data_IF_422581137782
#
_entry.id   IF_422581137782
#
_cell.length_a   1.000
_cell.length_b   1.000
_cell.length_c   1.000
_cell.angle_alpha   90.00
_cell.angle_beta   90.00
_cell.angle_gamma   90.00
#
_symmetry.space_group_name_H-M   'P 1'
#
loop_
_entity.id
_entity.type
_entity.pdbx_description
1 polymer ?
#
# COMPACT_ATOMS: atom_id res chain seq x y z
N UNK A 1 -14.77 40.54 30.26
CA UNK A 1 -15.07 41.32 29.08
C UNK A 1 -14.01 41.20 28.28
N UNK A 2 -13.54 40.94 27.55
CA UNK A 2 -12.74 41.12 26.06
C UNK A 2 -12.38 40.07 25.19
N UNK A 3 -12.99 40.61 23.90
CA UNK A 3 -13.91 39.62 22.95
C UNK A 3 -12.76 38.85 22.37
N UNK A 4 -12.59 38.09 21.65
CA UNK A 4 -12.41 36.84 20.01
C UNK A 4 -11.78 37.51 19.34
N UNK A 5 -10.52 37.21 18.76
CA UNK A 5 -10.51 37.27 17.09
C UNK A 5 -9.80 35.55 16.88
N UNK A 6 -10.88 35.10 16.53
CA UNK A 6 -11.06 34.41 15.41
C UNK A 6 -11.32 34.29 13.93
N UNK A 7 -10.73 34.00 12.50
CA UNK A 7 -10.75 34.04 11.36
C UNK A 7 -9.25 34.14 10.88
N UNK A 8 -9.43 33.83 9.77
CA UNK A 8 -10.12 32.79 8.49
C UNK A 8 -8.86 32.32 6.59
N UNK A 9 -8.76 31.78 6.84
CA UNK A 9 -8.18 31.13 5.85
C UNK A 9 -8.72 30.10 5.39
N UNK A 10 -9.81 29.78 4.78
CA UNK A 10 -10.63 28.69 3.61
C UNK A 10 -11.25 29.29 2.84
N UNK A 11 -10.93 29.35 1.36
CA UNK A 11 -11.55 29.27 0.40
C UNK A 11 -10.77 30.00 -1.33
N UNK A 12 -10.56 28.92 -1.95
CA UNK A 12 -10.39 28.84 -3.09
C UNK A 12 -10.16 27.77 -4.15
N UNK A 13 -11.40 27.22 -4.34
CA UNK A 13 -11.98 26.38 -5.10
C UNK A 13 -12.59 26.88 -6.21
N UNK A 14 -11.88 27.23 -7.54
CA UNK A 14 -12.58 27.90 -8.47
C UNK A 14 -13.78 26.88 -9.43
N UNK A 15 -14.94 27.24 -9.45
CA UNK A 15 -15.76 26.08 -9.99
C UNK A 15 -15.44 26.76 -11.35
N UNK A 16 -15.13 25.89 -13.05
CA UNK A 16 -14.84 26.15 -13.91
C UNK A 16 -16.44 25.37 -14.47
N UNK A 17 -17.54 26.37 -14.90
CA UNK A 17 -18.52 25.52 -15.85
C UNK A 17 -17.93 25.99 -16.87
N UNK A 18 -18.91 25.00 -18.14
CA UNK A 18 -18.68 24.95 -19.59
C UNK A 18 -19.81 25.93 -19.48
N UNK A 19 -19.64 26.66 -21.07
CA UNK A 19 -20.68 26.69 -21.93
C UNK A 19 -20.95 26.07 -22.99
N UNK A 20 -22.00 25.95 -23.67
CA UNK A 20 -22.87 25.54 -24.78
C UNK A 20 -22.52 25.78 -26.06
N UNK A 21 -22.89 25.46 -27.19
CA UNK A 21 -23.72 25.96 -28.36
C UNK A 21 -23.18 26.49 -29.46
N UNK A 22 -22.87 26.00 -30.87
CA UNK A 22 -23.41 26.21 -31.60
C UNK A 22 -23.12 25.46 -33.17
N UNK A 23 -23.55 24.41 -33.77
CA UNK A 23 -23.91 24.27 -34.55
C UNK A 23 -23.11 25.34 -35.65
N UNK A 24 -22.60 23.99 -36.79
CA UNK A 24 -22.98 24.10 -38.26
C UNK A 24 -23.27 22.96 -38.87
N UNK A 25 -23.75 22.69 -39.67
CA UNK A 25 -23.77 21.72 -40.78
C UNK A 25 -22.58 21.22 -41.99
N UNK A 26 -22.45 20.07 -42.53
CA UNK A 26 -22.45 19.75 -43.84
C UNK A 26 -21.30 18.36 -44.32
N UNK A 27 -22.10 17.47 -44.62
CA UNK A 27 -21.97 16.87 -46.22
C UNK A 27 -20.14 16.70 -46.47
N UNK A 28 -19.90 15.71 -46.80
CA UNK A 28 -18.85 14.50 -47.93
C UNK A 28 -18.38 13.89 -48.52
N UNK A 29 -18.63 13.01 -48.69
CA UNK A 29 -17.90 12.47 -49.67
C UNK A 29 -16.16 11.34 -49.49
N UNK A 30 -16.53 10.47 -49.54
CA UNK A 30 -15.65 9.18 -50.18
C UNK A 30 -15.09 9.56 -51.21
N UNK A 31 -13.65 9.05 -51.49
CA UNK A 31 -12.91 8.46 -52.61
C UNK A 31 -11.51 8.76 -52.53
N UNK A 32 -11.03 7.22 -52.56
CA UNK A 32 -9.85 6.56 -52.68
C UNK A 32 -8.57 7.66 -53.84
N UNK A 33 -7.69 7.62 -53.64
CA UNK A 33 -6.90 6.81 -54.81
C UNK A 33 -5.26 7.20 -54.63
N UNK A 34 -4.11 6.05 -53.86
CA UNK A 34 -3.41 5.80 -55.36
C UNK A 34 -1.83 6.81 -54.65
N UNK A 35 -1.04 5.78 -54.89
CA UNK A 35 0.32 5.77 -55.75
C UNK A 35 1.53 6.39 -54.61
N UNK A 36 2.30 5.23 -54.28
CA UNK A 36 3.62 5.21 -55.01
C UNK A 36 5.03 6.00 -54.74
N UNK A 37 5.86 5.88 -54.17
CA UNK A 37 7.44 6.04 -54.55
C UNK A 37 8.39 7.31 -54.57
N UNK A 38 9.69 7.23 -53.77
CA UNK A 38 10.57 6.48 -53.35
C UNK A 38 11.64 7.39 -53.45
N UNK A 39 13.03 6.90 -52.79
CA UNK A 39 14.42 7.39 -52.81
C UNK A 39 15.06 8.59 -51.71
N UNK A 40 15.81 7.63 -51.00
CA UNK A 40 17.37 8.42 -50.69
C UNK A 40 17.16 9.09 -48.85
N UNK A 41 17.52 8.19 -48.24
CA UNK A 41 18.76 8.34 -48.24
C UNK A 41 19.76 9.05 -47.18
N UNK A 42 19.91 8.10 -46.04
CA UNK A 42 20.86 9.26 -44.41
C UNK A 42 21.87 8.33 -44.13
N UNK A 43 23.20 7.91 -44.20
CA UNK A 43 23.47 6.91 -43.19
C UNK A 43 23.94 8.07 -42.00
N UNK A 44 23.02 7.30 -40.48
CA UNK A 44 23.38 8.05 -39.45
C UNK A 44 24.00 7.37 -39.00
N UNK A 45 25.52 7.25 -38.55
CA UNK A 45 25.64 6.88 -37.45
C UNK A 45 25.81 7.42 -36.03
N UNK A 46 25.12 6.57 -35.29
CA UNK A 46 24.72 7.46 -33.81
C UNK A 46 26.15 6.95 -33.29
N UNK A 47 26.38 8.05 -32.16
CA UNK A 47 27.59 7.60 -30.95
C UNK A 47 26.33 6.86 -30.20
N UNK A 48 27.14 6.34 -28.97
CA UNK A 48 26.83 4.94 -28.19
C UNK A 48 26.77 5.60 -26.84
N UNK A 49 26.57 6.76 -26.87
CA UNK A 49 25.41 7.75 -25.22
C UNK A 49 24.85 8.55 -25.37
N UNK A 50 24.13 8.44 -26.62
CA UNK A 50 22.56 9.44 -26.41
C UNK A 50 21.64 9.60 -25.29
N UNK A 51 21.70 10.10 -24.30
CA UNK A 51 20.18 9.67 -23.73
C UNK A 51 18.92 9.74 -24.54
N UNK A 52 17.85 8.61 -24.43
CA UNK A 52 16.49 8.31 -24.76
C UNK A 52 15.77 9.88 -25.08
N UNK A 53 15.50 9.91 -26.26
CA UNK A 53 14.79 10.79 -27.05
C UNK A 53 13.66 10.90 -25.79
N UNK A 54 12.88 12.19 -25.82
CA UNK A 54 12.15 12.41 -24.53
C UNK A 54 10.62 11.66 -25.23
N UNK A 55 10.53 11.34 -26.64
CA UNK A 55 9.26 10.29 -27.48
C UNK A 55 9.75 8.47 -26.65
N UNK A 56 11.33 8.70 -26.87
CA UNK A 56 11.77 7.21 -25.96
C UNK A 56 11.20 6.86 -24.92
N UNK A 57 11.47 8.33 -23.97
CA UNK A 57 11.31 8.29 -22.17
C UNK A 57 9.96 8.39 -22.01
N UNK A 58 8.90 9.11 -23.13
CA UNK A 58 7.89 9.04 -23.40
C UNK A 58 7.05 7.53 -23.26
N UNK A 59 7.52 6.52 -24.28
CA UNK A 59 7.12 5.58 -24.90
C UNK A 59 7.71 4.43 -23.55
N UNK A 60 8.70 4.56 -23.17
CA UNK A 60 9.34 3.59 -22.09
C UNK A 60 8.43 3.85 -20.98
N UNK A 61 8.03 5.15 -20.34
CA UNK A 61 7.13 5.47 -19.65
C UNK A 61 5.67 4.87 -19.53
N UNK A 62 4.79 5.00 -20.94
CA UNK A 62 3.56 4.86 -21.34
C UNK A 62 3.41 3.25 -21.64
N UNK A 63 4.65 2.36 -21.89
CA UNK A 63 4.96 1.05 -22.01
C UNK A 63 5.59 0.47 -20.79
N UNK A 64 5.31 1.29 -19.69
CA UNK A 64 5.61 0.05 -19.18
C UNK A 64 4.95 -0.97 -19.08
N UNK A 65 4.90 -2.20 -19.56
CA UNK A 65 4.40 -3.14 -20.04
C UNK A 65 2.79 -3.56 -19.14
N UNK A 66 2.09 -2.62 -18.76
CA UNK A 66 0.50 -3.20 -18.00
C UNK A 66 0.72 -4.42 -19.66
N UNK A 67 0.98 -5.65 -19.34
CA UNK A 67 0.87 -6.39 -20.24
C UNK A 67 -0.95 -7.01 -20.74
N UNK A 68 -1.34 -6.28 -21.59
CA UNK A 68 -2.47 -6.53 -22.09
C UNK A 68 -2.57 -7.82 -22.50
N UNK A 69 -3.15 -9.14 -21.68
CA UNK A 69 -3.11 -10.14 -22.31
C UNK A 69 -2.80 -11.34 -21.30
N UNK A 70 -1.23 -10.87 -20.93
CA UNK A 70 -0.69 -11.87 -19.73
C UNK A 70 -1.01 -12.19 -18.47
N UNK A 71 -1.84 -12.88 -17.97
CA UNK A 71 -1.94 -13.42 -17.10
C UNK A 71 -1.32 -13.74 -15.52
N UNK A 72 -0.94 -11.83 -14.83
CA UNK A 72 -0.22 -12.28 -13.73
C UNK A 72 0.36 -13.44 -13.25
N UNK A 73 -1.18 -14.48 -13.04
CA UNK A 73 -0.50 -15.55 -12.11
C UNK A 73 -1.64 -16.65 -13.08
N UNK A 74 -0.33 -17.81 -12.44
CA UNK A 74 -1.34 -19.08 -13.30
C UNK A 74 -2.25 -20.07 -12.42
N UNK A 75 -3.33 -19.20 -12.09
CA UNK A 75 -4.55 -19.35 -11.01
C UNK A 75 -5.93 -19.88 -12.53
N UNK A 76 -6.69 -21.10 -11.81
CA UNK A 76 -7.65 -21.21 -13.00
C UNK A 76 -9.00 -20.16 -12.61
N UNK A 77 -9.36 -18.96 -13.53
CA UNK A 77 -10.33 -18.04 -13.43
C UNK A 77 -11.40 -18.38 -12.50
N UNK A 78 -11.96 -19.49 -12.73
CA UNK A 78 -13.11 -20.05 -12.09
C UNK A 78 -12.90 -20.94 -10.71
N UNK A 79 -11.66 -20.68 -10.35
CA UNK A 79 -11.62 -21.65 -8.70
C UNK A 79 -11.33 -20.83 -7.67
N UNK A 80 -11.75 -21.00 -6.78
CA UNK A 80 -11.46 -19.66 -5.25
C UNK A 80 -10.07 -19.88 -4.81
N UNK A 81 -9.17 -19.37 -4.27
CA UNK A 81 -7.95 -19.15 -4.92
C UNK A 81 -7.07 -19.75 -3.74
N UNK A 82 -7.87 -20.49 -2.69
CA UNK A 82 -7.99 -20.75 -1.52
C UNK A 82 -8.00 -22.62 -1.72
N UNK A 83 -7.42 -23.69 -0.99
CA UNK A 83 -7.82 -24.76 -0.62
C UNK A 83 -7.91 -24.72 0.87
N UNK A 84 -9.05 -26.03 0.97
CA UNK A 84 -9.10 -26.32 2.30
C UNK A 84 -7.50 -27.31 2.41
N UNK A 85 -6.85 -26.82 4.09
CA UNK A 85 -6.45 -27.89 4.46
C UNK A 85 -6.98 -29.44 5.78
N UNK A 86 -6.70 -30.17 4.84
CA UNK A 86 -6.94 -31.41 5.74
C UNK A 86 -6.49 -31.30 6.77
N UNK A 87 -5.37 -30.96 7.37
CA UNK A 87 -4.27 -30.90 8.06
C UNK A 87 -4.54 -29.55 8.54
N UNK A 88 -4.88 -29.22 9.87
CA UNK A 88 -5.06 -28.20 11.16
C UNK A 88 -3.53 -27.48 11.45
N UNK A 89 -2.83 -26.92 10.42
CA UNK A 89 -1.55 -26.17 10.74
C UNK A 89 -1.56 -26.17 11.86
N UNK A 90 -0.56 -26.16 12.65
CA UNK A 90 -0.34 -25.60 14.51
C UNK A 90 -0.47 -24.50 14.40
N UNK A 91 -0.72 -23.37 13.20
CA UNK A 91 -1.13 -22.23 13.32
C UNK A 91 -2.66 -21.81 13.34
N UNK A 92 -3.23 -23.08 13.26
CA UNK A 92 -4.76 -23.32 13.43
C UNK A 92 -5.59 -22.57 12.50
N UNK A 93 -4.88 -22.87 10.90
CA UNK A 93 -5.13 -22.45 9.60
C UNK A 93 -6.14 -23.48 9.00
N UNK A 94 -7.40 -23.13 8.79
CA UNK A 94 -8.41 -24.53 8.04
C UNK A 94 -8.20 -24.22 6.47
N UNK A 95 -7.78 -22.89 5.71
CA UNK A 95 -7.71 -22.96 4.43
C UNK A 95 -6.47 -22.11 4.25
N UNK A 96 -6.12 -22.31 3.08
CA UNK A 96 -4.89 -21.75 2.35
C UNK A 96 -4.43 -21.60 0.91
N UNK A 97 -3.67 -20.48 0.82
CA UNK A 97 -3.69 -20.34 -0.86
C UNK A 97 -2.50 -21.43 -1.59
N UNK A 98 -2.43 -22.03 -2.38
CA UNK A 98 -1.41 -23.03 -2.92
C UNK A 98 -0.08 -22.29 -3.29
N UNK A 99 1.08 -23.06 -3.26
CA UNK A 99 1.63 -22.54 -3.99
C UNK A 99 1.63 -21.84 -4.96
N UNK A 100 2.26 -20.81 -5.64
CA UNK A 100 1.97 -19.99 -6.97
C UNK A 100 3.55 -19.48 -7.65
N UNK A 101 3.65 -19.39 -8.93
CA UNK A 101 4.88 -18.50 -9.33
C UNK A 101 4.00 -17.79 -10.17
N UNK A 102 5.08 -16.44 -9.91
CA UNK A 102 4.15 -15.53 -10.68
C UNK A 102 5.15 -15.18 -11.74
N UNK A 103 4.02 -14.90 -13.13
CA UNK A 103 4.79 -15.38 -14.59
C UNK A 103 5.91 -14.11 -14.86
N UNK A 104 5.55 -13.18 -14.15
CA UNK A 104 6.64 -11.72 -14.98
C UNK A 104 8.06 -12.19 -14.33
N UNK A 105 8.48 -12.62 -12.93
CA UNK A 105 9.47 -12.26 -12.27
C UNK A 105 9.75 -13.71 -11.83
N UNK A 106 9.10 -14.74 -12.10
CA UNK A 106 9.38 -15.92 -11.77
C UNK A 106 9.54 -16.16 -9.93
N UNK A 107 8.65 -15.32 -9.39
CA UNK A 107 8.82 -15.36 -7.72
C UNK A 107 7.83 -16.41 -7.70
N UNK A 108 8.03 -17.51 -6.73
CA UNK A 108 7.63 -18.36 -6.05
C UNK A 108 6.76 -17.54 -4.32
N UNK A 109 5.59 -18.08 -4.86
CA UNK A 109 4.40 -17.53 -3.01
C UNK A 109 3.81 -19.02 -2.72
N UNK A 110 3.78 -18.86 -1.11
CA UNK A 110 2.91 -19.84 -0.87
C UNK A 110 3.48 -20.83 -0.27
N UNK A 111 3.12 -21.94 0.28
CA UNK A 111 1.71 -21.65 0.73
C UNK A 111 1.13 -20.39 1.97
N UNK A 112 -0.11 -19.99 1.25
CA UNK A 112 -0.15 -18.36 2.35
C UNK A 112 -1.52 -19.44 3.65
N UNK A 113 -1.07 -19.38 4.59
CA UNK A 113 -2.57 -20.14 5.60
C UNK A 113 -3.26 -18.91 5.87
N UNK A 114 -4.18 -19.17 5.89
CA UNK A 114 -5.51 -18.41 6.52
C UNK A 114 -6.45 -19.05 7.54
N UNK A 115 -6.14 -17.86 8.44
CA UNK A 115 -7.11 -18.32 9.58
C UNK A 115 -5.96 -18.30 11.40
N UNK A 116 -5.05 -17.65 10.59
CA UNK A 116 -4.30 -17.18 12.06
C UNK A 116 -4.41 -16.10 12.94
N UNK A 117 -3.54 -16.04 13.65
CA UNK A 117 -3.68 -14.46 14.65
C UNK A 117 -2.50 -13.89 15.02
N UNK A 118 -1.48 -14.37 14.07
CA UNK A 118 -0.41 -12.99 14.31
C UNK A 118 0.08 -13.16 12.51
N UNK A 119 0.93 -12.39 12.49
CA UNK A 119 1.83 -12.39 10.96
C UNK A 119 2.43 -13.14 10.10
N UNK A 120 2.37 -14.21 9.27
CA UNK A 120 3.38 -15.33 8.99
C UNK A 120 4.66 -14.31 8.32
N UNK A 121 5.87 -14.91 8.59
CA UNK A 121 6.79 -14.35 8.01
C UNK A 121 7.45 -15.25 6.34
N UNK A 122 6.57 -14.68 5.78
CA UNK A 122 6.19 -14.76 3.90
C UNK A 122 6.04 -13.42 3.55
N UNK A 123 6.77 -13.47 2.31
CA UNK A 123 6.56 -12.36 1.61
C UNK A 123 4.91 -12.10 1.16
N UNK A 124 4.28 -10.39 1.38
CA UNK A 124 2.50 -10.60 1.01
C UNK A 124 2.37 -10.01 -0.40
N UNK A 125 2.23 -11.54 -1.20
CA UNK A 125 1.58 -11.35 -2.60
C UNK A 125 0.92 -9.95 -3.32
N UNK A 126 0.92 -8.85 -2.65
CA UNK A 126 -0.43 -7.83 -2.52
C UNK A 126 -0.57 -7.54 -3.80
N UNK A 127 0.22 -7.73 -4.93
CA UNK A 127 -0.33 -7.55 -6.36
C UNK A 127 -1.27 -8.57 -7.00
N UNK A 128 -1.67 -9.58 -5.91
CA UNK A 128 -2.28 -10.85 -6.37
C UNK A 128 -3.79 -10.26 -7.17
N UNK A 129 -4.40 -10.24 -7.70
CA UNK A 129 -5.86 -9.59 -8.41
C UNK A 129 -6.82 -10.51 -7.25
N UNK A 130 -7.22 -11.52 -6.65
CA UNK A 130 -7.67 -12.07 -5.66
C UNK A 130 -7.70 -11.36 -4.50
N UNK A 131 -6.53 -10.16 -3.74
CA UNK A 131 -6.66 -9.46 -3.03
C UNK A 131 -6.87 -7.90 -3.36
N UNK A 132 -7.71 -7.79 -5.07
CA UNK A 132 -8.39 -6.52 -5.36
C UNK A 132 -9.16 -5.68 -4.82
N UNK A 133 -10.30 -7.27 -4.58
CA UNK A 133 -11.29 -7.06 -3.69
C UNK A 133 -11.19 -6.83 -1.95
N UNK A 134 -10.06 -6.79 -1.28
CA UNK A 134 -10.11 -6.48 0.10
C UNK A 134 -9.63 -4.89 -0.26
N UNK A 135 -9.05 -4.38 -1.64
CA UNK A 135 -8.66 -2.88 -1.38
C UNK A 135 -9.83 -2.33 -1.99
N UNK A 136 -11.33 -2.52 -2.35
CA UNK A 136 -12.27 -2.18 -3.10
C UNK A 136 -12.88 -1.37 -1.84
N UNK A 137 -13.16 -1.50 -0.68
CA UNK A 137 -13.75 -0.97 0.61
C UNK A 137 -13.19 0.07 0.77
N UNK A 138 -14.13 0.89 0.63
CA UNK A 138 -13.82 2.98 0.88
C UNK A 138 -12.54 3.39 -0.10
N UNK A 139 -12.63 3.09 -1.06
CA UNK A 139 -12.22 3.62 -2.78
C UNK A 139 -12.21 5.28 -2.44
N UNK A 140 -13.79 5.70 -1.75
CA UNK A 140 -13.74 6.90 -1.58
C UNK A 140 -13.35 7.79 -0.43
N UNK A 141 -12.76 6.77 0.41
CA UNK A 141 -12.07 7.14 1.77
C UNK A 141 -10.73 8.68 1.13
N UNK A 142 -10.75 9.50 2.19
CA UNK A 142 -9.90 10.73 2.06
C UNK A 142 -8.72 10.46 3.14
N UNK A 143 -7.53 10.09 2.91
CA UNK A 143 -6.05 9.91 3.51
C UNK A 143 -6.15 11.53 4.33
N UNK A 144 -6.03 11.52 5.80
CA UNK A 144 -5.72 12.45 6.82
C UNK A 144 -4.39 12.65 7.47
N UNK A 145 -3.90 13.30 8.03
CA UNK A 145 -2.27 13.11 9.08
C UNK A 145 -3.50 12.81 10.14
N UNK A 146 -2.36 11.93 10.76
CA UNK A 146 -2.81 11.30 11.71
C UNK A 146 -2.61 11.90 12.56
N UNK A 147 -1.50 12.78 12.76
CA UNK A 147 -1.50 13.61 13.79
C UNK A 147 -2.14 14.32 14.13
N UNK A 148 -3.09 15.07 13.42
CA UNK A 148 -4.33 15.97 13.34
C UNK A 148 -5.30 15.57 14.28
N UNK A 149 -5.24 13.95 14.60
CA UNK A 149 -5.91 13.09 15.31
C UNK A 149 -5.36 12.68 16.81
N UNK A 150 -4.39 13.23 17.38
CA UNK A 150 -3.61 12.75 18.14
C UNK A 150 -4.07 13.69 19.27
N UNK A 151 -4.13 13.15 20.08
CA UNK A 151 -4.78 13.42 21.96
C UNK A 151 -3.91 13.36 22.68
N UNK A 152 -2.50 13.65 23.05
CA UNK A 152 -1.60 13.56 23.82
C UNK A 152 -0.68 12.08 23.54
N UNK A 153 -1.30 10.46 24.47
CA UNK A 153 -0.91 10.05 24.32
C UNK A 153 -1.69 8.76 23.68
N UNK A 154 -2.62 9.19 23.06
CA UNK A 154 -3.74 8.46 22.05
C UNK A 154 -4.06 8.90 21.24
N UNK A 155 -4.50 7.96 20.10
CA UNK A 155 -5.18 8.67 18.75
C UNK A 155 -6.86 8.86 19.53
N UNK A 156 -7.41 9.56 19.00
CA UNK A 156 -8.76 9.86 18.77
C UNK A 156 -9.72 8.62 18.37
N UNK A 157 -10.77 8.43 19.24
CA UNK A 157 -11.37 7.12 18.97
C UNK A 157 -11.85 6.93 17.50
N UNK A 158 -12.18 6.25 17.40
CA UNK A 158 -12.42 5.95 15.52
C UNK A 158 -12.25 4.12 15.45
N UNK A 159 -12.63 3.98 13.90
CA UNK A 159 -12.87 2.36 13.76
C UNK A 159 -11.26 2.02 12.86
N UNK A 160 -11.21 0.52 13.64
CA UNK A 160 -9.93 -0.06 13.18
C UNK A 160 -10.51 -1.18 11.52
N UNK A 161 -9.75 -0.89 10.32
CA UNK A 161 -9.70 -1.74 9.33
C UNK A 161 -8.54 -2.26 8.82
N UNK A 162 -8.64 -3.24 8.20
CA UNK A 162 -7.52 -3.99 7.65
C UNK A 162 -7.97 -3.63 6.01
N UNK A 163 -6.64 -2.90 5.56
CA UNK A 163 -7.09 -2.02 4.08
C UNK A 163 -5.90 -2.33 3.46
N UNK A 164 -5.02 -3.47 3.08
CA UNK A 164 -4.22 -3.41 2.23
C UNK A 164 -4.53 -2.04 1.05
N UNK A 165 -3.69 -1.64 0.61
CA UNK A 165 -3.65 -0.96 -0.94
C UNK A 165 -2.46 -1.44 -1.48
N UNK A 166 -2.52 -1.67 -2.68
CA UNK A 166 -1.14 -2.09 -3.13
C UNK A 166 -0.52 -1.53 -3.89
N UNK A 167 -1.06 -0.28 -4.47
CA UNK A 167 0.10 0.87 -4.94
C UNK A 167 0.59 1.73 -4.07
N UNK A 168 0.21 1.82 -3.33
CA UNK A 168 0.64 2.37 -1.41
C UNK A 168 1.62 1.13 -0.79
N UNK A 169 1.69 0.06 -1.33
CA UNK A 169 2.46 -1.11 -0.67
C UNK A 169 3.73 -0.81 -1.33
N UNK A 170 3.42 -1.19 -2.80
CA UNK A 170 4.48 -1.42 -3.76
C UNK A 170 5.10 0.02 -3.55
N UNK A 171 4.99 1.50 -3.57
CA UNK A 171 5.64 2.50 -2.91
C UNK A 171 6.54 2.64 -1.79
N UNK A 172 5.44 2.14 -0.63
CA UNK A 172 6.48 2.05 0.23
C UNK A 172 7.43 1.07 0.30
N UNK A 173 7.13 -0.34 -0.29
CA UNK A 173 8.70 -1.20 -0.74
C UNK A 173 9.30 -0.86 -1.21
N UNK A 174 9.12 0.12 -2.95
CA UNK A 174 10.08 0.68 -3.37
C UNK A 174 10.55 2.00 -3.01
N UNK A 175 10.50 3.03 -2.07
CA UNK A 175 11.12 3.86 -0.96
C UNK A 175 12.09 3.56 -0.11
N UNK A 176 11.88 2.37 0.57
CA UNK A 176 12.50 1.89 1.40
C UNK A 176 13.56 0.91 0.78
N UNK A 177 13.17 0.31 -0.43
CA UNK A 177 14.43 -0.43 -1.58
C UNK A 177 15.34 0.58 -1.56
N UNK A 178 14.86 1.58 -2.48
CA UNK A 178 16.07 2.96 -3.02
C UNK A 178 17.09 3.56 -2.13
N UNK A 179 15.89 3.68 -0.50
CA UNK A 179 16.79 4.50 0.37
C UNK A 179 17.60 3.68 1.02
N UNK A 180 17.61 1.95 0.97
CA UNK A 180 18.71 1.11 1.47
C UNK A 180 20.02 1.19 0.24
N UNK A 181 19.62 1.49 -0.72
CA UNK A 181 20.69 1.77 -1.59
C UNK A 181 21.68 2.70 -1.99
N UNK A 182 20.49 3.85 -1.49
CA UNK A 182 21.41 5.48 -2.07
C UNK A 182 22.31 5.02 -0.29
N UNK A 183 21.92 4.61 0.80
CA UNK A 183 23.44 3.96 1.47
C UNK A 183 24.01 3.92 1.53
N UNK A 184 24.32 2.81 0.50
CA UNK A 184 25.03 1.52 0.13
C UNK A 184 24.60 0.09 0.75
N UNK A 185 23.44 0.23 0.89
CA UNK A 185 23.46 -1.22 1.66
C UNK A 185 22.67 -1.98 1.18
N UNK A 186 23.00 -3.23 1.44
CA UNK A 186 21.63 -4.38 0.65
C UNK A 186 20.51 -4.69 1.45
N UNK A 187 19.90 -5.06 0.95
CA UNK A 187 18.58 -5.16 2.01
C UNK A 187 18.82 -6.96 2.27
N UNK A 188 19.23 -6.99 3.74
CA UNK A 188 19.57 -8.46 4.71
C UNK A 188 18.13 -9.17 4.91
N UNK A 189 18.40 -10.41 4.92
CA UNK A 189 17.23 -11.32 4.76
C UNK A 189 16.70 -11.28 6.75
N UNK A 190 15.37 -11.08 7.34
CA UNK A 190 14.81 -10.68 8.27
C UNK A 190 15.58 -11.85 9.45
N UNK A 191 15.86 -13.11 8.64
CA UNK A 191 15.73 -14.59 9.37
C UNK A 191 16.82 -15.27 8.38
N UNK A 192 17.78 -15.85 9.12
CA UNK A 192 18.59 -17.21 8.25
C UNK A 192 17.69 -17.98 7.13
N UNK A 193 16.80 -18.39 8.08
CA UNK A 193 15.94 -19.63 7.76
C UNK A 193 14.63 -19.31 6.59
N UNK A 194 14.29 -17.67 6.94
CA UNK A 194 13.21 -17.35 6.20
C UNK A 194 13.55 -16.73 4.23
N UNK A 195 13.01 -16.74 3.53
CA UNK A 195 13.18 -16.31 2.42
C UNK A 195 13.04 -14.45 2.53
N UNK A 196 11.85 -13.94 3.43
CA UNK A 196 11.75 -13.03 3.96
C UNK A 196 12.79 -11.57 4.13
N UNK A 197 12.84 -10.75 3.47
CA UNK A 197 14.13 -9.74 3.59
C UNK A 197 13.29 -8.44 4.26
N UNK A 198 14.41 -7.26 4.48
CA UNK A 198 13.55 -6.18 4.62
C UNK A 198 12.82 -5.49 4.04
N UNK A 199 12.19 -4.58 4.65
CA UNK A 199 11.78 -3.51 3.56
C UNK A 199 10.70 -4.48 2.64
N UNK A 200 10.37 -5.90 2.84
CA UNK A 200 8.85 -6.33 2.35
C UNK A 200 7.56 -6.87 3.19
N UNK A 201 6.69 -6.84 2.93
CA UNK A 201 5.69 -6.91 3.84
C UNK A 201 4.90 -8.58 3.79
N UNK A 202 4.71 -8.31 5.40
CA UNK A 202 4.41 -9.87 5.56
C UNK A 202 2.89 -10.24 5.40
N UNK A 203 2.85 -11.54 5.28
CA UNK A 203 1.52 -12.01 5.20
C UNK A 203 0.40 -11.78 6.57
N UNK A 204 -0.51 -11.12 6.51
CA UNK A 204 -1.33 -10.87 7.34
C UNK A 204 -2.30 -12.11 8.05
N UNK A 205 -2.55 -11.55 9.04
CA UNK A 205 -3.69 -12.98 9.90
C UNK A 205 -5.01 -12.76 9.57
N UNK A 206 -5.38 -13.12 8.14
CA UNK A 206 -6.54 -13.03 7.59
C UNK A 206 -7.16 -14.40 8.16
N UNK A 207 -8.74 -14.36 7.40
CA UNK A 207 -10.03 -15.36 7.13
C UNK A 207 -10.43 -14.76 6.66
N UNK A 208 -11.32 -15.83 6.09
CA UNK A 208 -12.72 -16.07 5.10
C UNK A 208 -13.64 -15.19 5.43
N UNK A 209 -13.83 -14.08 4.64
CA UNK A 209 -15.37 -13.73 5.23
C UNK A 209 -16.41 -14.71 4.32
N UNK A 210 -17.24 -15.60 4.41
CA UNK A 210 -18.50 -15.79 3.95
C UNK A 210 -19.59 -15.03 3.05
N UNK A 211 -19.60 -15.20 2.03
CA UNK A 211 -20.53 -14.17 1.70
C UNK A 211 -22.04 -14.15 2.03
N UNK A 212 -22.53 -13.17 2.27
CA UNK A 212 -24.06 -13.25 3.23
C UNK A 212 -24.96 -13.37 2.14
N UNK A 213 -25.12 -13.13 1.53
CA UNK A 213 -25.88 -13.38 0.62
C UNK A 213 -25.44 -13.78 -1.32
N UNK A 214 -24.24 -12.97 -1.59
CA UNK A 214 -23.89 -13.33 -2.83
C UNK A 214 -22.36 -13.60 -3.13
N UNK A 215 -21.62 -13.92 -3.26
CA UNK A 215 -20.13 -13.68 -4.01
C UNK A 215 -19.94 -12.54 -4.16
N UNK A 216 -18.95 -12.16 -3.81
CA UNK A 216 -17.54 -13.10 -3.64
C UNK A 216 -17.46 -13.25 -2.38
N UNK A 217 -16.51 -14.17 -1.67
CA UNK A 217 -16.16 -14.33 -0.29
C UNK A 217 -14.88 -13.59 -0.37
N UNK A 218 -14.88 -13.09 0.74
CA UNK A 218 -13.55 -11.96 1.17
C UNK A 218 -12.55 -12.22 1.98
N UNK A 219 -11.40 -12.02 1.61
CA UNK A 219 -10.38 -12.17 3.16
C UNK A 219 -10.32 -10.59 3.76
N UNK A 220 -10.27 -11.29 4.90
CA UNK A 220 -10.89 -10.13 6.32
C UNK A 220 -9.84 -10.11 7.32
N UNK A 221 -8.99 -9.68 8.26
CA UNK A 221 -8.82 -9.34 9.23
C UNK A 221 -9.74 -9.54 10.42
N UNK A 222 -9.61 -10.61 11.33
CA UNK A 222 -10.57 -10.35 12.29
C UNK A 222 -10.71 -9.40 13.39
N UNK A 223 -11.90 -9.04 13.94
CA UNK A 223 -11.80 -8.06 14.65
C UNK A 223 -10.69 -7.80 15.97
N UNK A 224 -10.46 -9.47 16.71
CA UNK A 224 -9.55 -9.45 17.50
C UNK A 224 -8.53 -9.39 17.31
N UNK A 225 -8.01 -9.45 16.13
CA UNK A 225 -6.81 -9.31 15.48
C UNK A 225 -6.24 -7.96 15.34
N UNK A 226 -7.49 -6.79 14.83
CA UNK A 226 -7.52 -5.51 14.75
C UNK A 226 -7.48 -4.79 16.60
N UNK A 227 -8.08 -5.45 17.51
CA UNK A 227 -8.14 -4.82 18.86
C UNK A 227 -6.92 -5.09 19.10
N UNK A 228 -5.89 -6.36 18.99
CA UNK A 228 -5.05 -6.72 19.45
C UNK A 228 -3.51 -5.49 18.43
N UNK A 229 -3.84 -4.97 17.25
CA UNK A 229 -2.92 -4.87 17.02
C UNK A 229 -2.80 -2.94 17.34
N UNK A 230 -4.45 -2.47 17.92
CA UNK A 230 -4.94 -0.95 18.16
C UNK A 230 -4.37 -1.07 19.83
N UNK A 231 -4.12 -1.91 20.21
CA UNK A 231 -3.88 -2.16 21.74
C UNK A 231 -2.20 -1.87 21.54
N UNK A 232 -1.13 -2.67 20.75
CA UNK A 232 -0.10 -3.01 20.74
C UNK A 232 0.12 -1.40 20.20
N UNK A 233 -0.10 -0.26 19.25
CA UNK A 233 -0.31 0.98 18.95
C UNK A 233 -0.09 1.99 19.68
N UNK A 234 -1.36 1.77 20.55
CA UNK A 234 -1.58 2.60 21.94
C UNK A 234 -0.50 2.64 22.90
N UNK A 235 -0.15 1.40 23.37
CA UNK A 235 0.43 1.12 23.85
C UNK A 235 2.49 1.91 23.51
N UNK A 236 2.51 1.71 22.11
CA UNK A 236 3.88 2.91 21.62
C UNK A 236 3.12 3.97 21.44
N UNK A 237 1.88 4.73 21.44
CA UNK A 237 1.78 6.23 21.64
C UNK A 237 1.96 6.65 22.81
N UNK A 238 1.51 5.71 23.92
CA UNK A 238 1.62 5.95 25.09
C UNK A 238 2.88 6.09 25.75
N UNK A 239 3.44 5.42 25.22
CA UNK A 239 5.25 4.92 25.03
C UNK A 239 6.39 6.30 24.62
N UNK A 240 5.74 7.14 23.77
CA UNK A 240 5.86 7.84 22.89
C UNK A 240 6.83 9.04 23.18
N UNK A 241 7.48 9.62 23.22
CA UNK A 241 8.11 11.22 23.83
C UNK A 241 9.10 11.87 22.60
N UNK A 242 9.73 12.36 22.59
CA UNK A 242 10.41 13.29 21.92
C UNK A 242 12.09 12.71 22.48
N UNK A 243 12.26 12.18 23.20
CA UNK A 243 13.83 11.16 23.34
C UNK A 243 13.85 9.72 23.09
N UNK A 244 13.07 9.37 23.24
CA UNK A 244 12.31 8.11 23.35
C UNK A 244 11.08 7.44 22.04
N UNK A 245 11.28 8.05 20.66
CA UNK A 245 10.49 7.77 19.68
C UNK A 245 10.63 6.49 19.25
N UNK A 246 9.28 6.00 19.42
CA UNK A 246 8.57 5.04 19.14
C UNK A 246 6.99 4.76 18.34
N UNK A 247 6.78 5.87 17.60
CA UNK A 247 5.95 5.99 16.42
C UNK A 247 6.44 6.84 15.74
N UNK A 248 6.20 6.65 14.43
CA UNK A 248 7.38 7.48 13.41
C UNK A 248 6.39 7.83 12.14
N UNK A 249 6.08 9.18 11.98
CA UNK A 249 5.59 9.59 10.41
C UNK A 249 6.48 9.21 9.44
N UNK A 250 6.05 8.36 8.39
CA UNK A 250 6.33 8.00 7.06
C UNK A 250 5.58 9.08 6.34
N UNK A 251 5.95 10.32 5.70
CA UNK A 251 6.05 10.78 4.18
C UNK A 251 5.85 10.09 3.06
N UNK A 252 5.38 9.60 2.72
CA UNK A 252 4.99 8.88 1.39
C UNK A 252 4.85 9.57 -0.05
N UNK A 253 5.69 10.43 -0.69
CA UNK A 253 4.66 11.20 -2.20
C UNK A 253 4.15 10.19 -3.10
N UNK A 254 3.07 10.55 -3.29
CA UNK A 254 2.08 9.63 -4.06
C UNK A 254 1.87 10.47 -5.62
N UNK A 255 1.24 10.06 -6.82
CA UNK A 255 0.74 10.59 -7.68
C UNK A 255 -0.60 11.25 -7.45
N UNK A 256 -1.13 10.62 -6.62
CA UNK A 256 -2.50 11.72 -5.87
C UNK A 256 -2.45 12.27 -4.93
N UNK A 257 -1.30 12.54 -4.25
CA UNK A 257 -0.74 13.69 -3.43
C UNK A 257 0.25 12.80 -1.99
N UNK A 258 0.82 13.66 -1.14
CA UNK A 258 1.69 13.14 0.23
C UNK A 258 0.49 12.15 0.75
N UNK A 259 1.06 11.21 1.77
CA UNK A 259 0.13 10.36 2.34
C UNK A 259 0.94 10.33 3.48
N UNK A 260 0.18 10.18 4.45
CA UNK A 260 0.42 10.40 5.99
C UNK A 260 0.44 8.77 6.57
N UNK A 261 1.43 8.35 6.31
CA UNK A 261 1.69 6.68 7.15
C UNK A 261 1.56 7.14 8.90
N UNK A 262 1.81 6.35 9.59
CA UNK A 262 1.88 5.68 10.54
C UNK A 262 2.14 4.62 11.04
N UNK A 263 4.10 4.81 11.37
CA UNK A 263 4.67 3.37 11.75
C UNK A 263 4.46 3.21 13.26
N UNK A 264 4.34 1.77 13.68
CA UNK A 264 4.91 1.62 14.95
C UNK A 264 5.24 0.53 15.12
N UNK A 265 6.57 0.67 16.05
CA UNK A 265 7.32 -0.89 16.41
C UNK A 265 6.37 -1.44 16.94
N UNK A 266 5.83 -2.66 16.59
CA UNK A 266 5.66 -3.52 17.25
C UNK A 266 6.03 -5.09 18.20
N UNK A 267 5.88 -5.34 18.90
CA UNK A 267 6.94 -6.82 19.16
C UNK A 267 6.62 -8.12 18.72
N UNK A 268 8.04 -8.17 17.89
CA UNK A 268 7.77 -9.09 16.82
C UNK A 268 7.57 -10.54 17.26
N UNK A 269 7.62 -10.86 18.68
CA UNK A 269 7.26 -12.51 18.76
C UNK A 269 5.86 -12.63 19.62
N UNK A 270 5.07 -11.16 19.51
CA UNK A 270 3.85 -11.15 19.89
C UNK A 270 3.11 -11.20 18.80
N UNK A 271 3.41 -10.36 17.81
CA UNK A 271 2.65 -10.05 16.51
C UNK A 271 2.97 -10.83 15.32
N UNK A 272 3.63 -11.48 15.30
CA UNK A 272 4.22 -12.35 13.95
C UNK A 272 4.82 -13.93 14.27
N UNK A 273 5.18 -14.69 13.90
CA UNK A 273 5.48 -16.29 13.71
C UNK A 273 7.19 -16.33 13.60
N UNK A 274 7.85 -15.44 14.60
CA UNK A 274 8.89 -15.33 14.86
C UNK A 274 8.87 -16.02 15.98
N UNK A 275 9.94 -17.28 16.14
CA UNK A 275 10.10 -17.93 18.09
C UNK A 275 10.88 -16.90 18.57
N UNK A 276 12.08 -15.85 18.12
CA UNK A 276 12.43 -14.77 19.38
C UNK A 276 12.38 -13.61 18.85
N UNK A 277 12.80 -12.49 19.27
CA UNK A 277 13.20 -11.09 19.30
C UNK A 277 14.67 -11.42 17.54
N UNK A 278 14.32 -10.64 16.62
CA UNK A 278 15.47 -10.67 15.74
C UNK A 278 16.84 -9.53 16.09
N UNK A 279 17.77 -9.80 15.94
CA UNK A 279 19.01 -8.64 16.10
C UNK A 279 19.05 -7.92 15.20
N UNK A 280 18.65 -7.70 14.13
CA UNK A 280 19.28 -7.29 13.07
C UNK A 280 17.85 -6.25 12.68
N UNK A 281 16.90 -6.43 12.91
CA UNK A 281 15.39 -6.06 12.52
C UNK A 281 14.22 -5.72 13.78
N UNK A 282 13.43 -4.72 13.60
CA UNK A 282 11.96 -4.45 14.06
C UNK A 282 11.16 -4.65 13.39
N UNK A 283 9.79 -5.19 13.67
CA UNK A 283 8.28 -5.25 13.06
C UNK A 283 7.71 -4.06 13.77
N UNK A 284 7.29 -3.52 11.73
CA UNK A 284 6.67 -2.45 12.03
C UNK A 284 5.19 -2.39 11.51
N UNK A 285 4.41 -2.13 12.27
CA UNK A 285 3.08 -1.59 11.84
C UNK A 285 2.66 -0.70 10.76
N UNK A 286 2.28 0.01 9.71
CA UNK A 286 1.58 0.78 8.91
C UNK A 286 0.22 1.12 8.99
N UNK A 287 -0.03 2.13 9.03
CA UNK A 287 -1.44 2.60 9.34
C UNK A 287 -1.63 3.54 8.27
N UNK A 288 -2.53 4.02 8.22
CA UNK A 288 -2.88 5.44 7.59
C UNK A 288 -4.38 5.72 8.28
N UNK A 289 -4.56 7.07 8.65
CA UNK A 289 -5.91 7.69 8.76
C UNK A 289 -6.70 8.10 8.03
N UNK A 290 -7.93 7.87 7.34
CA UNK A 290 -8.90 8.11 6.52
C UNK A 290 -10.27 8.67 7.31
N UNK A 291 -11.10 9.84 6.31
CA UNK A 291 -12.30 9.65 6.93
C UNK A 291 -13.25 9.74 5.56
N UNK A 292 -14.42 8.84 5.81
CA UNK A 292 -15.46 8.72 5.51
C UNK A 292 -16.17 10.23 4.36
N UNK A 293 -16.43 10.28 3.20
CA UNK A 293 -16.73 11.94 2.75
C UNK A 293 -18.09 11.82 3.30
N UNK A 294 -19.10 11.40 3.88
CA UNK A 294 -20.23 11.88 4.58
C UNK A 294 -19.52 12.54 5.80
N UNK A 295 -18.79 11.81 6.59
CA UNK A 295 -17.83 12.60 7.80
C UNK A 295 -17.64 14.04 7.69
N UNK A 296 -17.22 14.55 6.29
CA UNK A 296 -16.51 15.99 6.19
C UNK A 296 -17.93 16.57 6.18
N UNK A 297 -19.53 16.57 6.09
CA UNK A 297 -20.03 17.04 6.06
C UNK A 297 -20.74 17.63 7.44
N UNK A 298 -20.60 16.94 7.92
CA UNK A 298 -20.83 17.17 9.97
C UNK A 298 -19.21 17.56 10.44
N UNK A 299 -19.24 18.62 10.63
CA UNK A 299 -18.07 19.74 11.10
C UNK A 299 -17.56 19.14 12.52
N UNK A 300 -18.60 18.20 13.34
CA UNK A 300 -18.91 18.37 14.99
C UNK A 300 -18.78 16.83 15.28
N UNK A 301 -18.27 15.99 13.78
CA UNK A 301 -18.09 14.23 14.15
C UNK A 301 -17.72 13.71 13.29
N UNK A 302 -16.24 14.24 12.70
CA UNK A 302 -15.07 13.73 11.83
C UNK A 302 -14.69 12.46 12.85
N UNK A 303 -15.30 11.10 12.32
CA UNK A 303 -15.09 9.56 13.11
C UNK A 303 -14.08 9.07 11.69
N UNK A 304 -12.13 9.56 12.46
CA UNK A 304 -11.20 8.47 11.72
C UNK A 304 -11.67 7.06 11.64
N UNK A 305 -11.83 6.74 10.55
CA UNK A 305 -10.62 5.13 10.28
C UNK A 305 -9.42 5.16 9.72
N UNK A 306 -8.50 4.05 10.85
CA UNK A 306 -6.97 4.15 10.94
C UNK A 306 -7.19 2.73 9.89
N UNK A 307 -6.73 2.43 8.95
CA UNK A 307 -6.46 1.36 7.97
C UNK A 307 -5.23 1.29 8.14
N UNK A 308 -5.32 -0.69 8.85
CA UNK A 308 -4.13 -1.29 8.56
C UNK A 308 -3.41 -1.41 6.88
N UNK A 309 -2.27 -1.19 6.67
CA UNK A 309 -1.99 -1.24 5.71
C UNK A 309 -1.02 -2.78 5.31
N UNK A 310 -0.38 -3.03 6.32
CA UNK A 310 0.17 -4.17 6.89
C UNK A 310 1.21 -4.08 7.70
N UNK A 311 1.87 -5.08 7.98
CA UNK A 311 3.33 -4.95 8.59
C UNK A 311 4.49 -5.88 7.85
N UNK A 312 5.63 -5.12 8.14
CA UNK A 312 7.10 -5.36 7.75
C UNK A 312 8.27 -5.43 8.46
N UNK A 313 9.42 -6.11 8.26
CA UNK A 313 10.95 -5.84 9.00
C UNK A 313 11.45 -4.68 8.55
N UNK A 314 11.80 -3.96 9.05
CA UNK A 314 13.00 -2.87 8.61
C UNK A 314 14.32 -2.87 9.59
N UNK A 315 15.59 -2.90 9.31
CA UNK A 315 16.70 -2.73 10.19
C UNK A 315 16.65 -1.88 11.66
N UNK A 316 17.22 -2.41 12.65
CA UNK A 316 17.05 -1.71 14.17
C UNK A 316 17.13 0.00 13.98
N UNK A 317 18.06 0.06 12.97
CA UNK A 317 18.87 1.09 12.61
C UNK A 317 18.19 2.16 12.09
N UNK A 318 16.76 1.92 11.39
CA UNK A 318 15.36 2.42 10.21
C UNK A 318 15.39 4.10 10.79
N UNK A 319 15.09 4.39 11.27
CA UNK A 319 14.85 5.45 12.16
C UNK A 319 16.21 6.75 11.97
N UNK A 320 17.36 6.31 11.94
CA UNK A 320 18.66 6.92 11.72
C UNK A 320 18.63 7.23 10.13
N UNK A 321 18.51 5.57 9.70
CA UNK A 321 18.71 5.57 7.80
C UNK A 321 18.02 6.43 7.26
N UNK A 322 16.79 6.14 7.54
CA UNK A 322 15.26 6.84 7.12
C UNK A 322 15.09 8.36 7.68
N UNK A 323 16.04 9.02 8.26
CA UNK A 323 15.28 10.38 9.08
C UNK A 323 14.71 11.35 8.16
N UNK A 324 15.07 11.64 6.96
CA UNK A 324 14.40 12.73 5.49
C UNK A 324 13.12 12.23 5.36
N UNK A 325 12.85 10.84 5.44
CA UNK A 325 11.47 10.26 5.22
C UNK A 325 10.63 10.18 6.38
N UNK A 326 10.63 9.39 7.32
CA UNK A 326 10.57 8.73 8.27
C UNK A 326 11.23 9.22 9.62
N UNK A 327 10.00 10.34 10.16
CA UNK A 327 10.40 11.13 11.44
C UNK A 327 9.62 10.91 12.71
N UNK A 328 10.16 11.48 13.95
CA UNK A 328 9.40 11.40 15.15
C UNK A 328 7.77 11.74 14.53
N UNK A 329 6.93 10.87 15.18
CA UNK A 329 5.73 11.83 15.02
C UNK A 329 5.46 13.12 16.08
N UNK A 330 4.76 13.92 15.66
CA UNK A 330 4.78 14.98 16.51
C UNK A 330 3.79 14.79 18.34
N UNK A 331 4.59 15.15 19.46
CA UNK A 331 4.29 15.33 20.49
C UNK A 331 3.25 16.06 21.15
#
# INVERSE_FOLDING_TARGET
MRSSVVSMALMMVVLRLSPAEAMDSASGQSSTENRQSSVAGATEANPPFGLPSDRALDDAMLHVPFREGMTMYSLPEHELPWATSSFVDPTGSHHYIPPFVRNVDGKHFGPLGIGGYKFRLVDYPHELPYLEEMHAEGNDWIPINFEDLRRGPTLRPGEWVFRSDPRILDEIESSFRHWHHLQGREVEKVQKTSGLRHARFVWPPLEIQPPEWMPPYRLYMPNNNLMHLRTGVNLRLGLHDRLHPTVYHLLLPTFHGPRHIMMAKLDEVMNTHMPAKSRNSDFWLLQEAMVRPESLNTAHQIRPVYAVLGGMFLPKDAPEMFRDYMYPALV
#
